data_IF_121383570208
#
_entry.id   IF_121383570208
#
_cell.length_a   1.000
_cell.length_b   1.000
_cell.length_c   1.000
_cell.angle_alpha   90.00
_cell.angle_beta   90.00
_cell.angle_gamma   90.00
#
_symmetry.space_group_name_H-M   'P 1'
#
loop_
_entity.id
_entity.type
_entity.pdbx_description
1 polymer ?
#
# COMPACT_ATOMS: atom_id res chain seq x y z
N UNK A 1 3.85 7.07 -11.69
CA UNK A 1 4.40 6.69 -13.05
C UNK A 1 5.23 5.91 -12.55
N UNK A 2 5.02 4.60 -13.04
CA UNK A 2 5.76 3.63 -13.31
C UNK A 2 6.60 3.92 -14.66
N UNK A 3 7.58 3.42 -15.01
CA UNK A 3 8.08 3.09 -16.69
C UNK A 3 9.39 2.44 -16.55
N UNK A 4 8.69 1.60 -17.40
CA UNK A 4 9.60 0.36 -18.06
C UNK A 4 10.09 1.12 -19.19
N UNK A 5 11.45 0.34 -19.29
CA UNK A 5 12.40 0.73 -20.77
C UNK A 5 13.15 -0.14 -21.47
N UNK A 6 12.53 -0.65 -22.43
CA UNK A 6 13.32 -2.07 -23.03
C UNK A 6 14.29 -1.34 -24.36
N UNK A 7 15.11 -2.32 -24.54
CA UNK A 7 15.78 -1.94 -25.68
C UNK A 7 15.36 -3.20 -26.87
N UNK A 8 15.12 -2.75 -28.11
CA UNK A 8 14.67 -3.37 -29.20
C UNK A 8 16.10 -3.68 -29.52
N UNK A 9 16.79 -4.93 -29.43
CA UNK A 9 17.69 -5.09 -30.91
C UNK A 9 16.88 -5.74 -32.16
N UNK A 10 17.41 -4.80 -33.21
CA UNK A 10 16.94 -5.59 -34.46
C UNK A 10 18.10 -5.70 -35.33
N UNK A 11 18.46 -6.82 -35.76
CA UNK A 11 19.83 -7.06 -36.52
C UNK A 11 20.64 -8.20 -35.75
N UNK A 12 22.29 -7.82 -35.94
CA UNK A 12 23.09 -8.56 -35.78
C UNK A 12 23.73 -8.37 -34.14
N UNK A 13 22.84 -7.57 -33.21
CA UNK A 13 22.97 -7.69 -32.35
C UNK A 13 23.08 -6.04 -31.35
N UNK A 14 22.48 -5.20 -32.51
CA UNK A 14 22.59 -3.50 -32.56
C UNK A 14 21.34 -3.46 -31.86
N UNK A 15 21.37 -2.57 -30.71
CA UNK A 15 19.87 -1.91 -30.23
C UNK A 15 19.50 -0.42 -31.24
N UNK A 16 18.89 -0.73 -31.51
CA UNK A 16 18.12 0.53 -32.73
C UNK A 16 17.26 1.21 -32.15
N UNK A 17 16.09 0.98 -31.31
CA UNK A 17 14.98 1.38 -31.22
C UNK A 17 14.91 0.86 -29.37
N UNK A 18 14.12 1.70 -28.74
CA UNK A 18 13.50 1.69 -27.10
C UNK A 18 11.82 1.85 -26.80
N UNK A 19 11.42 0.73 -26.36
CA UNK A 19 9.87 1.12 -26.28
C UNK A 19 10.18 1.07 -24.88
N UNK A 20 8.97 2.56 -24.35
CA UNK A 20 8.72 2.78 -23.40
C UNK A 20 7.22 2.41 -22.76
N UNK A 21 7.34 2.04 -22.05
CA UNK A 21 5.71 1.55 -21.48
C UNK A 21 5.73 2.05 -20.02
N UNK A 22 5.07 3.36 -20.18
CA UNK A 22 4.48 4.39 -18.92
C UNK A 22 2.98 4.14 -18.52
N UNK A 23 3.27 3.70 -17.44
CA UNK A 23 2.00 3.77 -16.64
C UNK A 23 1.30 4.43 -15.29
N UNK A 24 0.56 5.27 -15.51
CA UNK A 24 0.17 6.43 -14.91
C UNK A 24 -0.33 5.52 -13.47
N UNK A 25 0.19 5.89 -12.57
CA UNK A 25 -0.17 4.69 -10.74
C UNK A 25 -0.14 6.11 -9.70
N UNK A 26 -0.87 7.50 -10.25
CA UNK A 26 -0.65 8.71 -8.79
C UNK A 26 -1.44 8.50 -8.30
N UNK A 27 -2.69 7.63 -9.15
CA UNK A 27 -4.34 7.77 -8.09
C UNK A 27 -4.42 6.59 -7.06
N UNK A 28 -3.50 5.44 -7.65
CA UNK A 28 -3.36 4.25 -7.16
C UNK A 28 -2.47 4.24 -5.82
N UNK A 29 -1.56 5.03 -6.07
CA UNK A 29 -0.35 5.39 -4.94
C UNK A 29 -1.20 6.34 -3.52
N UNK A 30 -1.29 7.43 -4.04
CA UNK A 30 -2.66 8.19 -3.34
C UNK A 30 -3.32 7.27 -2.67
N UNK A 31 -4.65 6.47 -3.09
CA UNK A 31 -4.84 5.69 -2.52
C UNK A 31 -4.71 4.59 -1.11
N UNK A 32 -3.01 3.86 -1.33
CA UNK A 32 -2.59 3.22 -0.04
C UNK A 32 -2.11 4.18 0.79
N UNK A 33 -1.30 5.38 -0.05
CA UNK A 33 -0.83 6.62 1.25
C UNK A 33 -2.27 6.99 1.88
N UNK A 34 -3.14 6.97 1.81
CA UNK A 34 -4.23 7.47 2.46
C UNK A 34 -4.44 5.88 3.47
N UNK A 35 -4.76 4.70 2.70
CA UNK A 35 -4.84 3.66 3.72
C UNK A 35 -3.68 3.51 4.85
N UNK A 36 -2.60 3.73 4.64
CA UNK A 36 -1.35 3.53 5.54
C UNK A 36 -1.74 4.48 6.39
N UNK A 37 -1.93 5.61 5.86
CA UNK A 37 -2.06 6.92 7.11
C UNK A 37 -3.38 6.98 8.37
N UNK A 38 -4.29 6.20 7.74
CA UNK A 38 -5.68 5.83 8.20
C UNK A 38 -5.09 4.77 8.95
N UNK A 39 -4.57 3.73 8.99
CA UNK A 39 -3.86 2.93 9.72
C UNK A 39 -3.26 3.04 10.95
N UNK A 40 -1.86 3.94 10.46
CA UNK A 40 -1.50 4.95 11.32
C UNK A 40 -1.84 5.55 12.37
N UNK A 41 -2.74 6.09 12.03
CA UNK A 41 -3.47 7.13 12.94
C UNK A 41 -4.60 6.20 13.88
N UNK A 42 -5.07 5.03 13.45
CA UNK A 42 -6.22 4.06 13.87
C UNK A 42 -5.09 3.32 15.26
N UNK A 43 -4.25 3.04 15.11
CA UNK A 43 -3.21 2.20 15.71
C UNK A 43 -2.24 2.74 16.83
N UNK A 44 -1.87 4.75 16.69
CA UNK A 44 -1.67 5.33 17.27
C UNK A 44 -2.74 5.61 18.37
N UNK A 45 -4.35 5.56 17.95
CA UNK A 45 -5.27 5.77 18.52
C UNK A 45 -5.22 4.63 19.91
N UNK A 46 -5.63 3.53 19.30
CA UNK A 46 -5.77 2.28 20.15
C UNK A 46 -4.43 2.30 21.18
N UNK A 47 -3.20 2.66 20.98
CA UNK A 47 -2.13 2.22 21.61
C UNK A 47 -1.96 3.44 22.82
N UNK A 48 -2.52 4.29 22.59
CA UNK A 48 -2.54 5.27 23.92
C UNK A 48 -4.30 5.68 24.61
N UNK A 49 -5.13 5.11 23.96
CA UNK A 49 -6.50 5.03 24.66
C UNK A 49 -6.04 3.73 26.40
N UNK A 50 -6.08 4.85 26.91
CA UNK A 50 -6.33 4.40 28.55
C UNK A 50 -7.74 3.09 28.39
N UNK A 51 -8.56 3.24 28.18
CA UNK A 51 -9.72 2.34 28.50
C UNK A 51 -9.32 0.90 27.56
N UNK A 52 -10.21 -0.15 27.75
CA UNK A 52 -9.72 -1.14 26.88
C UNK A 52 -11.10 -0.86 25.60
N UNK A 53 -10.28 -1.28 24.76
CA UNK A 53 -10.95 -1.32 23.58
C UNK A 53 -11.24 -2.45 22.88
N UNK A 54 -12.28 -3.18 22.77
CA UNK A 54 -12.42 -4.74 22.07
C UNK A 54 -13.13 -4.34 21.09
N UNK A 55 -13.07 -5.47 19.91
CA UNK A 55 -14.21 -5.65 18.97
C UNK A 55 -14.12 -7.28 18.61
N UNK A 56 -15.23 -7.80 18.54
CA UNK A 56 -15.92 -8.84 17.90
C UNK A 56 -16.70 -8.86 16.67
N UNK A 57 -16.26 -9.96 16.02
CA UNK A 57 -17.17 -10.14 14.53
C UNK A 57 -18.60 -10.90 14.93
N UNK A 58 -19.15 -11.39 13.92
CA UNK A 58 -20.50 -12.11 13.91
C UNK A 58 -20.60 -13.70 14.60
N UNK A 59 -19.34 -13.86 15.49
CA UNK A 59 -18.76 -15.46 15.58
C UNK A 59 -18.80 -15.26 16.51
N UNK A 60 -18.57 -13.90 17.43
CA UNK A 60 -18.06 -13.57 18.90
C UNK A 60 -16.32 -13.81 18.93
N UNK A 61 -16.05 -14.19 17.83
CA UNK A 61 -14.31 -13.99 18.03
C UNK A 61 -14.03 -12.57 18.36
N UNK A 62 -13.18 -12.51 19.10
CA UNK A 62 -12.45 -11.06 19.73
C UNK A 62 -11.39 -10.77 18.33
N UNK A 63 -11.84 -9.79 17.78
CA UNK A 63 -10.95 -9.47 15.99
C UNK A 63 -9.62 -8.31 16.31
N UNK A 64 -10.19 -7.53 17.52
CA UNK A 64 -9.01 -6.25 17.71
C UNK A 64 -9.36 -6.05 19.41
N UNK A 65 -7.77 -5.75 19.80
CA UNK A 65 -8.26 -5.70 21.33
C UNK A 65 -6.77 -4.71 21.50
N UNK A 66 -7.08 -3.51 22.25
CA UNK A 66 -5.76 -2.75 22.32
C UNK A 66 -5.26 -3.36 23.83
N UNK A 67 -3.89 -2.70 24.25
CA UNK A 67 -3.07 -2.83 25.05
C UNK A 67 -3.16 -1.83 26.13
N UNK A 68 -3.93 -1.53 26.73
CA UNK A 68 -4.74 -0.56 27.80
C UNK A 68 -3.53 -1.24 29.11
N UNK A 69 -3.27 0.05 29.48
CA UNK A 69 -2.49 -0.23 30.84
C UNK A 69 -2.76 0.66 31.76
#
# INVERSE_FOLDING_TARGET
MIRIMYPLIVGDGEVKYFIEISRDVTEYRKLIQRLQASEKKFRAILDTATDAILSIDEKQKIVLFNNAA
#
